data_IF_651601532613
#
_entry.id   IF_651601532613
#
_cell.length_a   1.000
_cell.length_b   1.000
_cell.length_c   1.000
_cell.angle_alpha   90.00
_cell.angle_beta   90.00
_cell.angle_gamma   90.00
#
_symmetry.space_group_name_H-M   'P 1'
#
loop_
_entity.id
_entity.type
_entity.pdbx_description
1 polymer ?
#
# COMPACT_ATOMS: atom_id res chain seq x y z
N UNK A 1 -29.20 -38.72 -1.31
CA UNK A 1 -29.23 -37.54 -1.57
C UNK A 1 -28.34 -36.79 -1.27
N UNK A 2 -28.24 -35.78 -1.69
CA UNK A 2 -26.95 -34.56 -1.67
C UNK A 2 -26.95 -33.71 -0.79
N UNK A 3 -26.15 -33.52 0.44
CA UNK A 3 -26.40 -32.94 1.82
C UNK A 3 -26.44 -31.17 0.94
N UNK A 4 -27.28 -30.44 2.27
CA UNK A 4 -27.77 -29.84 2.30
C UNK A 4 -26.88 -28.24 1.94
N UNK A 5 -27.24 -27.70 0.94
CA UNK A 5 -26.08 -26.68 0.74
C UNK A 5 -26.50 -25.49 1.80
N UNK A 6 -25.71 -25.80 3.01
CA UNK A 6 -25.38 -24.75 3.91
C UNK A 6 -25.19 -23.07 3.19
N UNK A 7 -26.66 -22.50 3.32
CA UNK A 7 -26.45 -21.11 3.01
C UNK A 7 -25.42 -20.53 3.74
N UNK A 8 -24.39 -20.15 3.80
CA UNK A 8 -23.57 -19.36 4.52
C UNK A 8 -24.51 -17.80 3.92
N UNK A 9 -25.18 -17.71 5.21
CA UNK A 9 -25.95 -16.69 4.99
C UNK A 9 -24.87 -15.13 5.12
N UNK A 10 -24.93 -15.06 3.87
CA UNK A 10 -23.89 -13.82 3.26
C UNK A 10 -23.87 -12.69 4.22
N UNK A 11 -22.41 -12.67 4.22
CA UNK A 11 -21.89 -10.96 4.80
C UNK A 11 -22.42 -9.71 3.69
N UNK A 12 -23.54 -9.88 3.46
CA UNK A 12 -23.85 -8.80 2.37
C UNK A 12 -24.24 -7.10 3.06
N UNK A 13 -23.18 -6.57 3.16
CA UNK A 13 -23.15 -5.04 3.34
C UNK A 13 -22.64 -4.70 2.47
N UNK A 14 -24.17 -3.42 2.21
CA UNK A 14 -23.98 -2.36 1.30
C UNK A 14 -22.70 -1.58 1.24
N UNK A 15 -21.46 -1.36 0.83
CA UNK A 15 -20.37 -0.42 0.86
C UNK A 15 -20.37 0.74 0.95
N UNK A 16 -19.96 1.34 2.14
CA UNK A 16 -19.93 2.85 1.78
C UNK A 16 -19.21 3.77 1.99
N UNK A 17 -17.69 2.94 1.60
CA UNK A 17 -16.85 3.42 1.15
C UNK A 17 -15.82 2.71 2.33
N UNK A 18 -14.72 3.48 1.96
CA UNK A 18 -13.38 2.95 2.93
C UNK A 18 -13.31 4.17 4.07
N UNK A 19 -13.62 3.91 5.47
CA UNK A 19 -13.46 4.01 6.62
C UNK A 19 -12.05 5.28 6.70
N UNK A 20 -12.27 6.52 7.32
CA UNK A 20 -10.96 7.32 7.64
C UNK A 20 -9.94 6.46 8.78
N UNK A 21 -10.59 5.87 9.72
CA UNK A 21 -10.06 4.91 10.30
C UNK A 21 -8.47 4.21 9.75
N UNK A 22 -9.37 3.41 8.78
CA UNK A 22 -8.04 2.69 8.24
C UNK A 22 -7.55 3.25 7.19
N UNK A 23 -7.63 4.63 6.76
CA UNK A 23 -6.56 5.20 5.92
C UNK A 23 -5.78 6.06 7.12
N UNK A 24 -6.39 6.37 8.61
CA UNK A 24 -5.17 6.95 9.85
C UNK A 24 -4.17 6.03 10.05
N UNK A 25 -4.77 4.62 9.94
CA UNK A 25 -4.43 3.06 10.88
C UNK A 25 -3.09 2.83 9.29
N UNK A 26 -3.65 2.95 8.39
CA UNK A 26 -2.51 2.62 7.34
C UNK A 26 -1.66 3.88 6.88
N UNK A 27 -1.82 4.86 7.24
CA UNK A 27 -0.67 6.42 7.76
C UNK A 27 0.54 6.02 8.46
N UNK A 28 -0.16 5.25 9.59
CA UNK A 28 0.42 5.46 10.77
C UNK A 28 1.12 4.26 10.83
N UNK A 29 0.95 3.40 10.15
CA UNK A 29 2.14 2.12 9.86
C UNK A 29 3.16 2.05 8.31
N UNK A 30 2.66 3.06 7.78
CA UNK A 30 3.49 3.48 6.36
C UNK A 30 4.73 3.91 6.80
N UNK A 31 4.43 5.14 8.24
CA UNK A 31 5.09 6.13 8.86
C UNK A 31 6.10 5.38 9.39
N UNK A 32 6.18 4.31 10.32
CA UNK A 32 6.63 3.40 11.34
C UNK A 32 7.35 2.68 10.33
N UNK A 33 7.20 2.37 9.45
CA UNK A 33 7.46 1.64 8.31
C UNK A 33 8.68 2.38 7.72
N UNK A 34 8.65 3.61 6.95
CA UNK A 34 9.26 4.38 6.68
C UNK A 34 10.54 5.16 7.52
N UNK A 35 10.20 4.74 8.66
CA UNK A 35 11.49 5.33 9.92
C UNK A 35 12.09 4.39 10.21
N UNK A 36 11.81 2.59 9.99
CA UNK A 36 12.75 1.59 10.45
C UNK A 36 13.41 1.67 9.16
N UNK A 37 12.74 1.45 7.89
CA UNK A 37 13.71 1.29 6.61
C UNK A 37 14.75 2.43 6.60
N UNK A 38 14.49 3.81 7.10
CA UNK A 38 15.31 4.60 6.98
C UNK A 38 17.47 4.40 7.14
N UNK A 39 17.13 3.60 7.97
CA UNK A 39 18.84 2.64 8.59
C UNK A 39 19.41 1.66 7.76
N UNK A 40 18.54 1.38 6.63
CA UNK A 40 19.23 0.44 5.71
C UNK A 40 19.37 1.36 3.88
N UNK A 41 18.89 2.43 3.88
CA UNK A 41 19.42 2.67 2.67
C UNK A 41 20.39 4.14 2.92
N UNK A 42 21.03 4.70 4.23
CA UNK A 42 21.64 5.75 4.33
C UNK A 42 21.58 6.80 3.73
N UNK A 43 22.50 7.55 2.94
CA UNK A 43 22.45 8.96 2.66
C UNK A 43 22.10 9.12 1.07
N UNK A 44 21.29 7.77 0.65
CA UNK A 44 20.91 8.14 -0.77
C UNK A 44 19.84 8.41 -1.23
N UNK A 45 19.77 9.09 -2.27
CA UNK A 45 18.52 10.44 -2.67
C UNK A 45 17.32 9.24 -3.15
N UNK A 46 16.06 9.64 -2.65
CA UNK A 46 15.13 8.92 -3.42
C UNK A 46 14.17 10.07 -4.70
N UNK A 47 14.10 9.15 -5.47
CA UNK A 47 13.58 9.02 -6.71
C UNK A 47 11.61 8.90 -6.61
N UNK A 48 11.31 7.89 -5.88
CA UNK A 48 9.89 7.93 -6.21
C UNK A 48 9.75 6.70 -4.63
N UNK A 49 8.43 7.21 -3.97
CA UNK A 49 7.53 6.06 -3.17
C UNK A 49 6.54 5.19 -4.48
N UNK A 50 5.76 4.53 -4.36
CA UNK A 50 5.07 3.40 -4.51
C UNK A 50 4.09 2.81 -3.53
N UNK A 51 2.82 2.67 -3.58
CA UNK A 51 1.80 1.75 -3.11
C UNK A 51 1.66 0.61 -4.04
N UNK A 52 1.76 -0.08 -3.78
CA UNK A 52 0.73 -1.50 -4.71
C UNK A 52 -0.30 -1.94 -3.51
N UNK A 53 -1.83 -1.80 -3.89
CA UNK A 53 -2.88 -2.66 -3.21
C UNK A 53 -3.45 -3.42 -4.08
N UNK A 54 -3.99 -4.47 -3.58
CA UNK A 54 -4.62 -5.78 -4.26
C UNK A 54 -5.68 -6.52 -3.15
N UNK A 55 -6.68 -5.75 -3.37
CA UNK A 55 -7.99 -6.28 -2.39
C UNK A 55 -8.49 -7.18 -2.10
N UNK A 56 -8.21 -8.52 -3.25
CA UNK A 56 -8.83 -9.36 -3.59
C UNK A 56 -7.54 -10.59 -2.69
N UNK A 57 -6.43 -10.18 -2.97
CA UNK A 57 -4.86 -11.21 -2.23
C UNK A 57 -5.27 -10.41 -0.83
N UNK A 58 -5.44 -9.19 -0.18
CA UNK A 58 -5.22 -8.90 1.22
C UNK A 58 -3.92 -8.22 1.05
N UNK A 59 -3.55 -7.42 0.29
CA UNK A 59 -2.14 -7.26 -0.04
C UNK A 59 -2.05 -5.64 -0.26
N UNK A 60 -0.84 -5.33 0.74
CA UNK A 60 -0.23 -3.88 0.32
C UNK A 60 1.22 -4.10 0.72
N UNK A 61 1.90 -3.20 -0.30
CA UNK A 61 3.10 -3.18 -0.24
C UNK A 61 3.54 -1.27 -0.28
N UNK A 62 4.56 -1.32 0.24
CA UNK A 62 5.69 -0.50 0.41
C UNK A 62 6.87 -0.13 -0.87
N UNK A 63 6.92 0.20 -1.97
CA UNK A 63 8.21 0.38 -3.09
C UNK A 63 8.84 1.40 -3.29
N UNK A 64 10.47 1.43 -3.31
CA UNK A 64 10.95 2.71 -3.14
C UNK A 64 12.04 2.76 -4.25
N UNK A 65 11.94 4.15 -4.99
CA UNK A 65 13.04 3.76 -6.01
C UNK A 65 14.17 5.02 -5.95
N UNK A 66 15.27 4.40 -5.93
CA UNK A 66 16.27 5.12 -5.49
C UNK A 66 16.82 6.27 -6.71
N UNK A 67 17.18 7.27 -7.08
CA UNK A 67 17.92 8.31 -7.96
C UNK A 67 18.66 7.68 -8.70
N UNK A 68 19.69 7.07 -7.88
CA UNK A 68 20.67 6.21 -8.27
C UNK A 68 20.61 5.38 -9.24
N UNK A 69 19.43 4.40 -8.56
CA UNK A 69 18.66 3.48 -9.70
C UNK A 69 17.86 4.10 -10.79
N UNK A 70 17.65 5.12 -10.81
CA UNK A 70 16.79 6.14 -12.11
C UNK A 70 17.81 6.30 -12.84
N UNK A 71 19.12 6.79 -12.37
CA UNK A 71 20.27 7.17 -13.14
C UNK A 71 20.75 6.41 -14.32
N UNK A 72 20.90 5.14 -13.82
CA UNK A 72 21.42 3.89 -14.25
C UNK A 72 20.61 2.72 -15.58
N UNK A 73 19.08 3.15 -15.20
CA UNK A 73 18.05 2.80 -15.89
C UNK A 73 16.73 3.66 -15.49
N UNK A 74 16.84 4.70 -16.57
CA UNK A 74 15.84 5.43 -16.70
C UNK A 74 14.68 4.62 -16.75
N UNK A 75 14.19 3.79 -17.30
CA UNK A 75 12.91 3.13 -17.83
C UNK A 75 12.35 2.58 -16.07
N UNK A 76 13.38 2.81 -14.96
CA UNK A 76 12.62 2.51 -13.75
C UNK A 76 11.69 3.24 -13.14
N UNK A 77 11.58 4.57 -13.59
CA UNK A 77 10.91 5.81 -13.52
C UNK A 77 9.50 5.40 -14.02
N UNK A 78 9.27 4.63 -14.62
CA UNK A 78 7.99 4.14 -14.72
C UNK A 78 7.20 3.30 -13.84
N UNK A 79 6.30 3.96 -13.31
CA UNK A 79 5.50 3.36 -12.06
C UNK A 79 5.10 1.97 -12.44
N UNK A 80 5.15 1.13 -13.74
CA UNK A 80 4.48 -0.07 -14.12
C UNK A 80 5.59 -0.68 -14.01
N UNK A 81 6.58 -0.46 -13.46
CA UNK A 81 7.93 -1.34 -13.14
C UNK A 81 8.45 -1.47 -11.92
N UNK A 82 7.67 -1.33 -10.95
CA UNK A 82 8.04 -1.21 -9.55
C UNK A 82 8.46 -2.81 -9.09
N UNK A 83 7.98 -3.42 -9.73
CA UNK A 83 8.62 -5.08 -9.63
C UNK A 83 10.13 -5.16 -10.06
N UNK A 84 11.03 -4.32 -10.81
CA UNK A 84 12.16 -4.47 -11.28
C UNK A 84 13.02 -3.41 -9.67
N UNK A 85 12.13 -2.84 -9.18
CA UNK A 85 13.36 -1.58 -8.44
C UNK A 85 13.88 -3.02 -7.10
N UNK A 86 15.14 -2.23 -7.02
CA UNK A 86 15.94 -2.88 -5.67
C UNK A 86 14.87 -3.02 -4.35
N UNK A 87 14.31 -2.29 -4.08
CA UNK A 87 13.25 -1.99 -2.37
C UNK A 87 12.16 -2.07 -2.88
N UNK A 88 11.60 -2.61 -4.02
CA UNK A 88 10.22 -3.29 -4.20
C UNK A 88 9.89 -4.05 -2.57
N UNK A 89 8.64 -3.48 -2.21
CA UNK A 89 8.24 -4.29 -0.86
C UNK A 89 9.08 -3.96 0.15
N UNK A 90 9.33 -3.05 0.09
CA UNK A 90 10.01 -2.73 1.40
C UNK A 90 10.02 -3.26 2.96
N UNK A 91 8.10 -3.26 3.05
CA UNK A 91 7.90 -3.87 4.42
C UNK A 91 8.41 -4.99 4.43
N UNK A 92 8.84 -6.20 3.64
CA UNK A 92 9.66 -7.44 4.02
C UNK A 92 10.90 -7.04 4.46
N UNK A 93 11.07 -5.50 5.02
CA UNK A 93 12.70 -5.35 5.48
C UNK A 93 12.54 -4.95 6.49
N UNK A 94 11.34 -4.75 6.74
CA UNK A 94 10.79 -3.77 8.53
C UNK A 94 10.55 -4.40 9.41
N UNK A 95 10.65 -4.41 10.37
CA UNK A 95 9.57 -5.32 11.71
C UNK A 95 8.06 -4.68 11.37
N UNK A 96 8.15 -3.87 11.05
CA UNK A 96 7.08 -2.51 11.20
C UNK A 96 5.84 -3.17 10.14
N UNK A 97 5.97 -3.86 9.25
CA UNK A 97 4.57 -4.03 8.70
C UNK A 97 3.92 -5.26 9.23
N UNK A 98 4.15 -6.12 10.02
CA UNK A 98 3.28 -6.72 10.77
C UNK A 98 2.01 -6.45 11.76
N UNK A 99 1.86 -5.17 12.08
CA UNK A 99 0.57 -4.21 11.92
C UNK A 99 -0.57 -3.88 11.32
N UNK A 100 0.28 -4.08 9.78
CA UNK A 100 -0.87 -4.01 8.57
C UNK A 100 -1.51 -4.97 8.01
N UNK A 101 -1.48 -6.14 9.21
CA UNK A 101 -2.19 -7.41 8.95
C UNK A 101 -3.82 -7.04 9.19
N UNK A 102 -3.89 -6.13 10.30
CA UNK A 102 -5.56 -5.43 10.48
C UNK A 102 -5.87 -4.78 9.55
N UNK A 103 -5.46 -3.99 8.43
CA UNK A 103 -5.91 -3.26 7.64
C UNK A 103 -6.24 -4.04 6.20
N UNK A 104 -4.75 -5.22 6.01
CA UNK A 104 -5.11 -5.65 4.92
C UNK A 104 -6.36 -6.72 5.11
N UNK A 105 -6.58 -7.37 6.06
CA UNK A 105 -7.58 -8.04 6.34
C UNK A 105 -8.81 -7.52 6.47
N UNK A 106 -8.76 -6.43 6.79
CA UNK A 106 -10.41 -5.37 6.80
C UNK A 106 -10.86 -5.15 5.45
N UNK A 107 -10.08 -4.99 4.65
CA UNK A 107 -9.91 -4.74 2.79
C UNK A 107 -9.88 -5.94 2.19
N UNK A 108 -9.43 -7.39 2.54
CA UNK A 108 -9.70 -8.66 1.62
C UNK A 108 -11.19 -8.77 1.99
N UNK A 109 -11.60 -8.49 3.33
CA UNK A 109 -13.32 -9.35 3.96
C UNK A 109 -14.12 -8.81 2.84
N UNK A 110 -13.52 -6.90 3.26
CA UNK A 110 -14.90 -6.38 2.26
C UNK A 110 -14.81 -6.45 1.02
N UNK A 111 -13.39 -6.97 0.31
CA UNK A 111 -13.82 -6.96 -1.38
C UNK A 111 -14.42 -8.55 -1.25
N UNK A 112 -14.38 -8.97 -0.36
CA UNK A 112 -15.08 -11.32 -0.58
C UNK A 112 -16.24 -11.11 -0.25
N UNK A 113 -17.07 -10.24 0.60
CA UNK A 113 -18.14 -10.31 1.60
C UNK A 113 -19.41 -9.44 0.11
N UNK A 114 -18.25 -8.51 -0.59
CA UNK A 114 -19.29 -8.06 -1.81
C UNK A 114 -19.92 -8.55 -2.38
N UNK A 115 -21.11 -8.10 -2.92
CA UNK A 115 -21.93 -8.79 -4.39
C UNK A 115 -20.48 -8.59 -5.61
N UNK A 116 -20.29 -9.26 -6.50
CA UNK A 116 -20.09 -9.10 -7.34
C UNK A 116 -19.96 -8.38 -8.33
N UNK A 117 -20.87 -7.22 -8.31
CA UNK A 117 -20.94 -6.09 -9.14
C UNK A 117 -20.19 -4.91 -8.19
N UNK A 118 -20.13 -4.77 -7.15
CA UNK A 118 -19.72 -3.61 -6.20
C UNK A 118 -18.01 -3.77 -6.01
N UNK A 119 -17.53 -5.79 -6.23
CA UNK A 119 -15.94 -5.66 -6.35
C UNK A 119 -15.22 -4.63 -7.12
N UNK A 120 -15.33 -4.08 -8.19
CA UNK A 120 -14.41 -3.19 -8.93
C UNK A 120 -14.46 -2.09 -8.35
N UNK A 121 -15.33 -0.94 -7.55
CA UNK A 121 -15.71 0.16 -7.07
C UNK A 121 -15.11 -0.10 -5.61
N UNK A 122 -15.07 -0.80 -4.83
CA UNK A 122 -14.55 -1.47 -3.71
C UNK A 122 -13.26 -1.65 -3.86
N UNK A 123 -12.41 -2.25 -4.99
CA UNK A 123 -11.12 -1.97 -5.36
C UNK A 123 -10.59 -0.33 -5.69
N UNK A 124 -11.08 0.14 -6.51
CA UNK A 124 -10.78 1.39 -6.33
C UNK A 124 -10.97 2.34 -5.05
N UNK A 125 -11.39 2.16 -4.57
CA UNK A 125 -11.86 2.69 -3.12
C UNK A 125 -10.56 2.10 -2.06
N UNK A 126 -10.12 1.32 -2.68
CA UNK A 126 -9.19 0.81 -1.38
C UNK A 126 -7.96 1.15 -1.92
N UNK A 127 -7.66 1.28 -3.61
CA UNK A 127 -6.24 1.81 -4.10
C UNK A 127 -6.42 3.24 -3.55
N UNK A 128 -7.47 4.48 -3.90
CA UNK A 128 -7.37 5.95 -3.38
C UNK A 128 -7.23 5.78 -2.43
N UNK A 129 -7.68 4.85 -1.17
CA UNK A 129 -7.54 4.97 0.02
C UNK A 129 -5.88 4.67 0.36
N UNK A 130 -5.33 3.91 0.05
CA UNK A 130 -3.53 3.83 0.06
C UNK A 130 -2.91 4.57 -0.50
N UNK A 131 -3.16 5.44 -1.52
CA UNK A 131 -2.90 6.34 -2.08
C UNK A 131 -3.25 7.98 -0.98
N UNK A 132 -4.23 7.76 -0.64
CA UNK A 132 -4.87 9.02 0.27
C UNK A 132 -3.77 8.92 1.86
N UNK A 133 -3.41 7.59 2.09
CA UNK A 133 -2.73 7.30 3.70
C UNK A 133 -0.93 7.56 3.30
N UNK A 134 -0.84 7.25 1.96
CA UNK A 134 0.79 8.02 2.13
C UNK A 134 0.92 9.21 1.71
N UNK A 135 -0.25 10.18 1.15
CA UNK A 135 -0.07 11.49 1.02
C UNK A 135 -0.33 12.23 2.94
N UNK A 136 -0.66 11.65 3.78
CA UNK A 136 -1.16 12.31 4.62
C UNK A 136 0.77 13.19 5.45
N UNK A 137 0.13 13.85 6.12
CA UNK A 137 1.01 14.92 6.82
C UNK A 137 1.95 14.24 7.51
N UNK A 138 1.82 12.87 8.15
CA UNK A 138 2.34 11.82 8.76
C UNK A 138 3.14 11.24 8.29
N UNK A 139 2.72 10.90 7.05
CA UNK A 139 4.29 9.82 6.08
C UNK A 139 4.85 11.22 5.26
N UNK A 140 4.06 11.99 4.77
CA UNK A 140 5.32 13.28 4.34
C UNK A 140 6.40 13.57 5.35
N UNK A 141 6.34 13.83 7.03
CA UNK A 141 7.23 14.05 7.89
C UNK A 141 8.58 13.19 7.97
N UNK A 142 7.82 11.50 7.87
CA UNK A 142 8.94 10.56 7.44
C UNK A 142 9.59 10.88 6.40
N UNK A 143 9.01 11.32 5.19
CA UNK A 143 9.52 11.10 4.19
C UNK A 143 10.59 12.20 3.60
N UNK A 144 10.09 13.10 4.66
CA UNK A 144 11.33 14.28 4.58
C UNK A 144 12.59 14.17 5.63
N UNK A 145 12.07 12.93 6.27
CA UNK A 145 13.69 12.37 6.74
C UNK A 145 14.53 12.00 6.26
N UNK A 146 14.31 11.48 4.93
CA UNK A 146 15.05 11.22 3.81
C UNK A 146 15.70 12.37 2.64
N UNK A 147 16.77 12.01 2.18
CA UNK A 147 17.58 12.95 1.19
C UNK A 147 16.48 12.69 -0.12
N UNK A 148 15.69 13.56 -0.71
CA UNK A 148 14.67 13.22 -1.88
C UNK A 148 15.46 14.45 -3.37
N UNK A 149 15.36 13.37 -3.81
CA UNK A 149 15.52 13.96 -5.47
C UNK A 149 14.63 15.15 -5.79
N UNK A 150 15.24 15.93 -6.48
CA UNK A 150 14.37 16.96 -7.48
C UNK A 150 12.97 16.90 -7.81
N UNK A 151 13.72 15.42 -8.38
CA UNK A 151 12.00 14.96 -9.18
C UNK A 151 11.21 13.83 -8.35
N UNK A 152 11.54 14.05 -6.88
CA UNK A 152 10.74 12.84 -5.92
C UNK A 152 8.80 13.00 -6.35
N UNK A 153 8.63 11.75 -6.45
CA UNK A 153 7.00 11.99 -6.60
C UNK A 153 6.08 10.83 -5.66
N UNK A 154 5.23 10.73 -5.15
CA UNK A 154 4.34 9.46 -4.77
C UNK A 154 3.50 9.18 -6.27
N UNK A 155 3.48 7.51 -6.10
CA UNK A 155 2.66 6.79 -6.76
C UNK A 155 1.59 5.66 -6.16
N UNK A 156 0.94 4.69 -6.93
CA UNK A 156 0.15 4.31 -6.95
C UNK A 156 0.53 2.82 -8.55
#
# INVERSE_FOLDING_TARGET
MPPDSTELSGCRMPFAGVSPDWIHELSEIAAMTLADFRRHVGDQAFAMLAVDCRPADGFISLSMLLSAESAIDPSLADPARTSAWKHEGLERKTGMWRLAAGVERVMQETYHCAEEADRPAIAEAFVGACLKAIHTERVAAEVECFLLAESFRITS
#
